data_IF_301355845532
#
_entry.id   IF_301355845532
#
_cell.length_a   1.000
_cell.length_b   1.000
_cell.length_c   1.000
_cell.angle_alpha   90.00
_cell.angle_beta   90.00
_cell.angle_gamma   90.00
#
_symmetry.space_group_name_H-M   'P 1'
#
loop_
_entity.id
_entity.type
_entity.pdbx_description
1 polymer ?
#
# COMPACT_ATOMS: atom_id res chain seq x y z
N UNK A 1 -0.38 22.14 4.20
CA UNK A 1 0.44 20.49 3.66
C UNK A 1 -0.02 19.41 4.25
N UNK A 2 -0.56 18.60 3.53
CA UNK A 2 -0.60 16.54 4.91
C UNK A 2 1.06 16.80 5.17
N UNK A 3 1.32 16.51 5.98
CA UNK A 3 1.77 15.96 7.25
C UNK A 3 1.90 14.02 6.81
N UNK A 4 3.08 14.14 6.43
CA UNK A 4 3.52 12.82 6.32
C UNK A 4 4.78 12.16 6.88
N UNK A 5 4.30 10.62 7.32
CA UNK A 5 5.72 9.39 8.01
C UNK A 5 6.19 8.80 7.21
N UNK A 6 7.26 8.25 7.18
CA UNK A 6 8.14 7.74 6.65
C UNK A 6 8.16 6.17 7.34
N UNK A 7 8.18 5.14 6.75
CA UNK A 7 8.20 3.56 7.39
C UNK A 7 8.64 2.63 6.25
N UNK A 8 10.03 1.92 7.24
CA UNK A 8 10.62 1.70 6.80
C UNK A 8 10.08 0.00 6.36
N UNK A 9 10.46 -0.26 4.88
CA UNK A 9 9.32 -1.64 4.67
C UNK A 9 11.30 -2.55 3.72
N UNK A 10 10.78 -3.65 4.04
CA UNK A 10 12.05 -4.45 3.63
C UNK A 10 11.64 -4.57 1.94
N UNK A 11 13.07 -4.18 1.44
CA UNK A 11 13.02 -4.14 -0.32
C UNK A 11 12.49 -5.44 -0.84
N UNK A 12 12.58 -6.54 -0.48
CA UNK A 12 11.74 -7.26 -1.09
C UNK A 12 10.08 -7.56 -1.20
N UNK A 13 9.91 -7.19 -0.35
CA UNK A 13 8.43 -6.51 -0.29
C UNK A 13 7.53 -5.22 -0.96
N UNK A 14 8.47 -4.42 -0.69
CA UNK A 14 8.47 -3.20 -1.43
C UNK A 14 8.46 -3.62 -3.17
N UNK A 15 9.82 -4.37 -3.43
CA UNK A 15 9.58 -4.56 -4.81
C UNK A 15 8.05 -6.05 -5.23
N UNK A 16 7.88 -6.57 -4.45
CA UNK A 16 5.93 -7.30 -4.84
C UNK A 16 4.99 -6.69 -5.05
N UNK A 17 4.99 -5.38 -4.27
CA UNK A 17 4.03 -4.14 -4.41
C UNK A 17 4.53 -3.28 -5.60
N UNK A 18 5.17 -3.34 -6.02
CA UNK A 18 5.96 -2.34 -7.21
C UNK A 18 5.65 -2.94 -8.86
N UNK A 19 5.89 -4.86 -8.23
CA UNK A 19 5.62 -5.34 -9.34
C UNK A 19 3.64 -5.46 -9.69
N UNK A 20 2.81 -5.74 -8.48
CA UNK A 20 1.60 -5.63 -8.56
C UNK A 20 1.05 -4.52 -8.89
N UNK A 21 1.61 -3.05 -8.69
CA UNK A 21 0.97 -2.16 -9.06
C UNK A 21 1.21 -2.27 -11.38
N UNK A 22 2.35 -2.47 -11.26
CA UNK A 22 2.75 -2.05 -12.58
C UNK A 22 1.94 -3.50 -13.12
N UNK A 23 1.88 -4.79 -13.03
CA UNK A 23 1.15 -5.90 -13.66
C UNK A 23 0.02 -5.83 -13.61
N UNK A 24 -0.45 -4.99 -12.90
CA UNK A 24 -1.85 -5.00 -12.45
C UNK A 24 -2.71 -3.93 -12.81
N UNK A 25 -2.65 -2.93 -13.72
CA UNK A 25 -3.33 -2.00 -13.58
C UNK A 25 -4.95 -1.74 -13.52
N UNK A 26 -5.66 -2.87 -14.12
CA UNK A 26 -7.18 -2.84 -13.70
C UNK A 26 -7.22 -2.63 -11.99
N UNK A 27 -6.42 -3.32 -11.29
CA UNK A 27 -6.56 -2.79 -9.77
C UNK A 27 -6.94 -1.52 -9.47
N UNK A 28 -6.79 -0.31 -10.47
CA UNK A 28 -6.72 0.98 -10.31
C UNK A 28 -6.16 2.04 -9.90
N UNK A 29 -4.47 1.38 -9.03
CA UNK A 29 -3.57 2.11 -8.15
C UNK A 29 -2.74 3.17 -9.10
N UNK A 30 -2.64 4.19 -8.61
CA UNK A 30 -1.36 4.90 -9.39
C UNK A 30 -0.09 5.01 -8.69
N UNK A 31 0.03 4.50 -7.90
CA UNK A 31 1.32 4.63 -7.27
C UNK A 31 1.41 3.58 -5.83
N UNK A 32 2.87 2.81 -5.66
CA UNK A 32 2.74 2.06 -4.57
C UNK A 32 2.45 2.46 -3.36
N UNK A 33 2.62 3.61 -3.05
CA UNK A 33 2.25 4.49 -1.87
C UNK A 33 0.54 4.09 -1.68
N UNK A 34 -0.43 4.51 -2.53
CA UNK A 34 -1.73 4.34 -2.89
C UNK A 34 -2.05 3.19 -2.76
N UNK A 35 -1.44 2.06 -3.16
CA UNK A 35 -1.92 0.86 -2.66
C UNK A 35 -1.82 0.57 -1.32
N UNK A 36 -0.41 0.99 -1.01
CA UNK A 36 0.04 0.83 0.95
C UNK A 36 -0.95 1.42 1.25
N UNK A 37 -1.48 2.31 1.26
CA UNK A 37 -2.10 2.89 2.24
C UNK A 37 -3.76 2.84 2.51
N UNK A 38 -4.27 2.09 0.79
CA UNK A 38 -5.08 1.54 0.86
C UNK A 38 -5.50 0.02 1.68
N UNK A 39 -4.46 -0.62 1.67
CA UNK A 39 -3.93 -1.65 2.49
C UNK A 39 -3.96 -1.76 3.75
N UNK A 40 -3.39 -0.83 3.83
CA UNK A 40 -3.58 -0.30 5.50
C UNK A 40 -4.29 -0.13 6.14
N UNK A 41 -5.19 0.77 5.43
CA UNK A 41 -6.37 1.52 5.96
C UNK A 41 -7.22 0.08 5.90
N UNK A 42 -7.72 -0.72 4.89
CA UNK A 42 -8.47 -1.92 5.00
C UNK A 42 -8.19 -2.88 6.18
N UNK A 43 -6.75 -3.21 6.27
CA UNK A 43 -6.38 -4.13 7.38
C UNK A 43 -6.52 -3.68 8.81
N UNK A 44 -6.22 -2.19 8.99
CA UNK A 44 -6.95 -1.63 10.24
C UNK A 44 -8.84 -1.69 10.62
N UNK A 45 -8.78 -1.31 9.61
CA UNK A 45 -10.38 -1.31 9.79
C UNK A 45 -10.95 -3.12 9.74
N UNK A 46 -10.78 -4.12 9.41
CA UNK A 46 -10.69 -5.40 9.85
C UNK A 46 -9.78 -5.39 11.25
N UNK A 47 -9.16 -5.20 11.60
CA UNK A 47 -8.26 -5.57 13.19
C UNK A 47 -9.06 -4.59 14.35
N UNK A 48 -9.89 -3.75 13.76
CA UNK A 48 -10.81 -3.42 14.50
C UNK A 48 -12.21 -3.98 15.15
N UNK A 49 -12.82 -4.63 14.23
CA UNK A 49 -13.65 -4.99 14.14
C UNK A 49 -13.56 -6.77 14.71
N UNK A 50 -14.25 -6.62 16.19
CA UNK A 50 -13.77 -8.01 16.82
C UNK A 50 -14.77 -9.31 16.14
#
# INVERSE_FOLDING_TARGET
MPQYSSARIPKPLFEEVEKLVKEHPELGYRSVSELVNNLLRKELEKSRKP
#
